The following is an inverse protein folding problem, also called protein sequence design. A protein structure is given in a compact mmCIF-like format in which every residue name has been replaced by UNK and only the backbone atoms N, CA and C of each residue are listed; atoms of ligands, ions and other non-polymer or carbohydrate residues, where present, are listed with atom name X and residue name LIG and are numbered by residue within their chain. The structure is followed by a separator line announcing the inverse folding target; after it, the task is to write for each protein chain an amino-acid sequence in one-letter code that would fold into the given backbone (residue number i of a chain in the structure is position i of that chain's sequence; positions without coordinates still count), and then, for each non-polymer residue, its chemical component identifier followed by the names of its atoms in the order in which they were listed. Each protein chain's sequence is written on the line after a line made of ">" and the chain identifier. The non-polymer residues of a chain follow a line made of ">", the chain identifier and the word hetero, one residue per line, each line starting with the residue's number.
data_IF_498123147351
#
_entry.id   IF_498123147351
#
_cell.length_a   1.000
_cell.length_b   1.000
_cell.length_c   1.000
_cell.angle_alpha   90.00
_cell.angle_beta   90.00
_cell.angle_gamma   90.00
#
_symmetry.space_group_name_H-M   'P 1'
#
loop_
_entity.id
_entity.type
_entity.pdbx_description
1 polymer ?
#
# COMPACT_ATOMS: atom_id res chain seq x y z
N UNK A 1 13.12 19.33 3.00
CA UNK A 1 14.38 18.76 2.89
C UNK A 1 13.97 17.01 2.51
N UNK A 2 13.62 16.59 3.37
CA UNK A 2 13.07 15.00 2.51
C UNK A 2 12.73 15.00 0.89
N UNK A 3 11.72 15.59 0.70
CA UNK A 3 11.06 15.73 -0.83
C UNK A 3 11.54 16.12 -2.11
N UNK A 4 12.84 17.21 -1.11
CA UNK A 4 13.49 18.01 -2.25
C UNK A 4 15.05 17.28 -2.68
N UNK A 5 15.26 16.76 -1.73
CA UNK A 5 16.19 15.10 -1.78
C UNK A 5 15.70 14.50 -2.84
N UNK A 6 14.07 13.99 -2.60
CA UNK A 6 13.98 12.57 -3.58
C UNK A 6 13.78 13.74 -4.80
N UNK A 7 13.10 14.86 -5.51
CA UNK A 7 13.41 15.36 -6.26
C UNK A 7 14.34 15.56 -7.30
N UNK A 8 15.64 16.08 -6.75
CA UNK A 8 17.18 15.86 -7.18
C UNK A 8 17.48 14.38 -8.20
N UNK A 9 16.85 13.16 -7.16
CA UNK A 9 17.43 12.17 -8.03
C UNK A 9 16.34 11.44 -8.82
N UNK A 10 15.16 12.30 -8.54
CA UNK A 10 14.02 11.95 -9.93
C UNK A 10 14.76 13.22 -11.36
N UNK A 11 15.45 13.96 -10.97
CA UNK A 11 15.74 14.60 -12.19
C UNK A 11 16.77 14.12 -12.70
N UNK A 12 17.95 13.65 -11.93
CA UNK A 12 19.12 12.96 -12.60
C UNK A 12 18.58 11.85 -13.28
N UNK A 13 17.96 10.83 -12.68
CA UNK A 13 17.26 9.54 -13.04
C UNK A 13 16.25 10.09 -14.39
N UNK A 14 15.79 11.01 -14.96
CA UNK A 14 15.03 11.55 -16.09
C UNK A 14 13.55 10.94 -15.72
N UNK A 15 12.95 10.74 -14.03
CA UNK A 15 11.84 10.58 -13.84
C UNK A 15 11.03 11.17 -14.22
N UNK A 16 10.36 11.64 -14.79
CA UNK A 16 8.67 12.31 -14.57
C UNK A 16 8.09 12.97 -13.10
N UNK A 17 8.28 12.18 -12.21
CA UNK A 17 7.60 12.66 -10.91
C UNK A 17 8.13 14.02 -10.68
N UNK A 18 6.92 14.73 -10.25
CA UNK A 18 6.87 15.88 -9.63
C UNK A 18 6.63 16.08 -8.20
N UNK A 19 6.66 17.62 -7.43
CA UNK A 19 6.18 17.66 -6.23
C UNK A 19 4.66 18.10 -6.57
N UNK A 20 4.00 18.08 -7.83
CA UNK A 20 2.57 18.07 -7.68
C UNK A 20 1.91 16.60 -7.70
N UNK A 21 2.89 15.76 -7.97
CA UNK A 21 2.38 14.74 -7.89
C UNK A 21 2.44 13.56 -6.89
N UNK A 22 2.75 14.27 -5.54
CA UNK A 22 2.97 13.91 -4.37
C UNK A 22 1.58 13.91 -3.66
N UNK A 23 1.13 12.58 -3.29
CA UNK A 23 0.22 12.20 -2.60
C UNK A 23 0.37 11.12 -1.26
N UNK A 24 0.82 11.84 -0.30
CA UNK A 24 0.91 10.89 0.83
C UNK A 24 0.05 10.44 2.10
N UNK A 25 0.32 9.36 2.75
CA UNK A 25 -0.54 8.95 3.41
C UNK A 25 -1.30 9.68 4.50
N UNK A 26 -1.04 10.98 4.58
CA UNK A 26 -1.26 11.98 5.21
C UNK A 26 -2.75 12.12 4.64
N UNK A 27 -2.72 12.73 3.79
CA UNK A 27 -3.75 13.16 2.69
C UNK A 27 -5.00 12.40 2.64
N UNK A 28 -5.17 11.44 3.68
CA UNK A 28 -6.08 10.10 3.61
C UNK A 28 -6.67 10.00 5.10
N UNK A 29 -5.59 10.99 6.23
CA UNK A 29 -5.91 10.61 7.50
C UNK A 29 -7.10 11.15 7.96
N UNK A 30 -7.92 12.17 7.49
CA UNK A 30 -9.57 12.67 7.35
C UNK A 30 -10.51 11.64 7.10
N UNK A 31 -10.16 10.95 6.15
CA UNK A 31 -11.13 9.76 6.06
C UNK A 31 -10.75 8.44 6.28
N UNK A 32 -9.78 8.20 7.54
CA UNK A 32 -9.70 7.01 8.01
C UNK A 32 -10.99 6.34 8.91
N UNK A 33 -11.18 7.34 9.39
CA UNK A 33 -12.97 7.22 10.64
C UNK A 33 -13.94 6.34 9.70
N UNK A 34 -13.94 7.37 8.68
CA UNK A 34 -14.99 6.85 7.91
C UNK A 34 -15.32 5.85 6.93
N UNK A 35 -13.66 4.95 6.95
CA UNK A 35 -14.09 3.94 6.02
C UNK A 35 -14.33 3.02 6.97
N UNK A 36 -13.89 3.01 8.60
CA UNK A 36 -14.17 1.80 9.18
C UNK A 36 -15.60 2.26 9.47
N UNK A 37 -16.12 3.72 9.60
CA UNK A 37 -17.45 3.42 9.45
C UNK A 37 -18.41 2.89 8.75
N UNK A 38 -18.29 3.03 7.45
CA UNK A 38 -19.04 2.43 6.22
C UNK A 38 -18.41 0.97 6.23
N UNK A 39 -17.47 0.20 6.83
CA UNK A 39 -17.06 -0.62 6.83
C UNK A 39 -17.71 -1.60 8.06
N UNK A 40 -18.19 -0.58 9.14
CA UNK A 40 -18.93 -1.36 10.10
C UNK A 40 -20.55 -1.38 9.69
N UNK A 41 -21.27 -0.19 8.92
CA UNK A 41 -22.13 -0.07 8.46
C UNK A 41 -23.12 -0.97 7.41
N UNK A 42 -21.85 -1.68 6.83
CA UNK A 42 -21.88 -2.75 5.84
C UNK A 42 -21.60 -4.18 6.43
N UNK A 43 -21.36 -3.85 7.70
CA UNK A 43 -21.35 -5.78 8.42
C UNK A 43 -20.24 -6.36 8.10
N UNK A 44 -19.46 -5.82 7.48
CA UNK A 44 -17.64 -5.91 7.59
C UNK A 44 -16.57 -6.20 8.14
N UNK A 45 -16.78 -5.34 9.13
CA UNK A 45 -16.69 -5.29 10.64
C UNK A 45 -16.45 -6.73 11.77
N UNK A 46 -15.54 -7.35 12.10
CA UNK A 46 -15.58 -8.57 13.33
C UNK A 46 -14.91 -8.33 14.42
N UNK A 47 -15.00 -7.87 15.58
CA UNK A 47 -13.42 -7.48 16.52
C UNK A 47 -12.79 -9.06 16.63
N UNK A 48 -11.60 -8.64 16.99
CA UNK A 48 -10.83 -9.93 16.90
C UNK A 48 -9.89 -9.38 18.00
N UNK A 49 -9.66 -10.42 18.84
CA UNK A 49 -8.19 -9.57 20.31
C UNK A 49 -8.87 -7.96 20.52
N UNK A 50 -10.16 -7.32 20.33
CA UNK A 50 -10.07 -6.07 20.52
C UNK A 50 -9.96 -5.04 19.63
N UNK A 51 -9.07 -5.69 18.15
CA UNK A 51 -9.22 -5.38 16.76
C UNK A 51 -10.46 -5.48 15.94
N UNK A 52 -10.32 -4.25 14.98
CA UNK A 52 -11.30 -4.71 14.29
C UNK A 52 -10.91 -5.32 12.54
N UNK A 53 -11.60 -6.03 12.63
CA UNK A 53 -10.96 -7.15 10.90
C UNK A 53 -12.21 -7.05 10.37
N UNK A 54 -11.58 -7.51 8.86
CA UNK A 54 -12.66 -8.29 8.03
C UNK A 54 -11.93 -9.56 7.75
N UNK A 55 -12.52 -10.35 7.64
CA UNK A 55 -12.26 -12.11 7.25
C UNK A 55 -12.62 -12.35 5.62
N UNK A 56 -12.04 -12.69 4.95
CA UNK A 56 -12.04 -13.36 3.80
C UNK A 56 -12.15 -14.57 3.89
N UNK A 57 -12.70 -15.38 3.31
CA UNK A 57 -13.06 -16.66 3.47
C UNK A 57 -11.85 -17.21 2.17
N UNK A 58 -11.57 -16.75 1.51
CA UNK A 58 -10.47 -17.12 0.09
C UNK A 58 -8.88 -16.93 0.33
N UNK A 59 -9.06 -16.10 1.61
CA UNK A 59 -7.81 -15.93 2.12
C UNK A 59 -7.48 -16.64 3.59
N UNK A 60 -6.57 -18.21 3.48
CA UNK A 60 -6.68 -18.60 4.68
C UNK A 60 -5.01 -19.28 5.08
N UNK A 61 -4.34 -19.13 6.33
CA UNK A 61 -3.49 -19.71 6.81
C UNK A 61 -3.64 -21.33 6.75
N UNK A 62 -2.51 -21.95 6.80
CA UNK A 62 -1.97 -23.02 6.14
C UNK A 62 -3.21 -24.20 7.07
N UNK A 63 -3.15 -23.66 8.66
CA UNK A 63 -5.03 -24.71 9.14
C UNK A 63 -6.39 -24.64 8.86
N UNK A 64 -6.40 -23.74 7.32
CA UNK A 64 -7.68 -23.47 7.19
C UNK A 64 -8.20 -22.17 7.99
N UNK A 65 -7.56 -21.56 8.78
CA UNK A 65 -8.21 -20.37 9.52
C UNK A 65 -7.98 -19.10 8.75
N UNK A 66 -9.24 -18.39 8.61
CA UNK A 66 -9.61 -17.07 7.68
C UNK A 66 -8.33 -16.06 8.33
N UNK A 67 -7.66 -15.63 6.96
CA UNK A 67 -6.99 -14.26 7.80
C UNK A 67 -7.41 -12.85 7.76
N UNK A 68 -6.89 -12.38 8.78
CA UNK A 68 -7.48 -10.99 9.17
C UNK A 68 -6.71 -10.24 8.40
N UNK A 69 -7.83 -9.04 8.21
CA UNK A 69 -7.41 -7.46 7.75
C UNK A 69 -7.72 -6.75 8.65
N UNK A 70 -6.75 -6.63 9.45
CA UNK A 70 -7.23 -5.74 10.73
C UNK A 70 -6.85 -3.80 9.94
N UNK A 71 -8.51 -3.29 10.20
CA UNK A 71 -8.34 -1.82 9.76
C UNK A 71 -8.22 -1.05 10.88
N UNK A 72 -8.49 -1.86 12.36
CA UNK A 72 -8.63 -0.96 13.41
C UNK A 72 -7.45 -1.79 14.56
N UNK A 73 -6.49 -1.07 15.15
CA UNK A 73 -6.03 -1.93 16.52
C UNK A 73 -6.83 -1.51 17.88
N UNK A 74 -6.52 -2.38 18.55
CA UNK A 74 -7.44 -2.50 19.77
C UNK A 74 -7.13 -1.22 20.37
N UNK A 75 -6.23 -0.49 20.49
CA UNK A 75 -5.99 0.81 20.73
C UNK A 75 -6.83 2.25 19.98
N UNK A 76 -7.21 1.80 19.00
CA UNK A 76 -7.97 2.75 18.10
C UNK A 76 -7.05 3.29 16.71
N UNK A 77 -5.67 3.02 17.06
CA UNK A 77 -5.55 3.10 15.59
C UNK A 77 -5.35 2.74 14.70
N UNK A 78 -4.84 3.47 13.34
CA UNK A 78 -5.29 2.94 12.05
C UNK A 78 -4.14 2.30 11.50
N UNK A 79 -4.17 1.58 10.53
CA UNK A 79 -2.88 0.31 9.89
C UNK A 79 -2.86 0.87 8.20
N UNK A 80 -1.71 0.47 7.82
CA UNK A 80 -1.78 0.33 6.23
C UNK A 80 -3.09 0.14 5.29
N UNK A 81 -3.41 -1.12 5.89
CA UNK A 81 -5.08 -0.90 5.22
C UNK A 81 -6.29 -0.66 5.25
N UNK A 82 -6.46 0.45 6.37
CA UNK A 82 -7.19 1.44 6.29
C UNK A 82 -6.99 2.66 5.26
N UNK A 83 -5.65 3.04 5.39
CA UNK A 83 -4.98 4.40 4.27
C UNK A 83 -4.97 3.66 2.89
N UNK A 84 -4.98 2.40 2.73
CA UNK A 84 -5.09 1.84 1.31
C UNK A 84 -6.29 2.05 0.50
N UNK A 85 -7.57 1.56 1.93
CA UNK A 85 -8.93 1.67 1.04
C UNK A 85 -9.14 3.29 1.15
N UNK A 86 -8.91 4.34 1.77
CA UNK A 86 -9.04 5.45 1.95
C UNK A 86 -8.73 6.25 0.36
N UNK A 87 -7.40 5.50 -0.09
CA UNK A 87 -6.77 5.87 -1.11
C UNK A 87 -7.36 5.29 -2.48
N UNK A 88 -7.76 4.30 -2.17
CA UNK A 88 -9.08 3.85 -3.27
C UNK A 88 -9.98 4.28 -3.66
N UNK A 89 -10.87 4.51 -2.65
CA UNK A 89 -11.84 5.30 -2.57
C UNK A 89 -11.65 6.79 -3.26
N UNK A 90 -10.82 7.48 -2.80
CA UNK A 90 -10.27 8.65 -3.37
C UNK A 90 -10.10 9.07 -4.85
N UNK A 91 -9.19 7.50 -5.19
CA UNK A 91 -8.75 7.47 -6.85
C UNK A 91 -10.48 7.38 -7.58
N UNK A 92 -10.84 6.47 -6.99
CA UNK A 92 -12.76 6.41 -7.78
C UNK A 92 -13.33 8.06 -7.45
N UNK A 93 -13.58 8.20 -6.62
CA UNK A 93 -14.52 9.14 -6.15
C UNK A 93 -14.10 10.74 -6.79
N UNK A 94 -12.18 11.02 -6.10
CA UNK A 94 -12.52 12.20 -7.06
C UNK A 94 -10.55 12.28 -8.30
N UNK A 95 -10.70 11.24 -8.47
CA UNK A 95 -9.86 11.37 -9.61
C UNK A 95 -10.59 10.11 -10.92
N UNK A 96 -11.81 9.99 -10.59
CA UNK A 96 -12.75 8.96 -11.56
C UNK A 96 -11.50 8.38 -12.39
N UNK A 97 -10.83 7.37 -11.55
CA UNK A 97 -9.89 6.46 -12.14
C UNK A 97 -10.75 5.33 -12.51
N UNK A 98 -10.17 4.69 -13.93
CA UNK A 98 -10.60 3.21 -14.66
C UNK A 98 -10.00 2.65 -14.22
N UNK A 99 -8.62 2.70 -13.77
CA UNK A 99 -7.47 1.71 -13.49
C UNK A 99 -6.45 1.89 -12.97
N UNK A 100 -5.90 1.43 -11.61
CA UNK A 100 -5.02 2.20 -10.65
C UNK A 100 -4.49 0.73 -10.86
N UNK A 101 -2.84 1.06 -11.22
CA UNK A 101 -1.21 0.46 -11.13
C UNK A 101 -0.98 0.55 -9.46
N UNK A 102 -0.22 -0.47 -9.24
CA UNK A 102 1.02 -0.38 -7.88
C UNK A 102 1.82 -0.96 -8.14
N UNK A 103 2.78 -0.22 -8.21
CA UNK A 103 4.29 -0.65 -8.30
C UNK A 103 4.92 -0.68 -6.98
N UNK A 104 4.72 -2.39 -6.50
CA UNK A 104 5.33 -1.96 -5.15
C UNK A 104 6.04 -3.97 -4.75
N UNK A 105 6.70 -4.02 -4.02
CA UNK A 105 7.60 -5.19 -3.99
C UNK A 105 6.24 -6.40 -4.03
N UNK A 106 6.76 -7.52 -4.23
CA UNK A 106 5.87 -8.46 -4.66
C UNK A 106 5.99 -8.99 -3.00
N UNK A 107 6.49 -8.81 -2.03
CA UNK A 107 6.03 -9.40 -0.52
C UNK A 107 5.09 -8.61 -0.04
N UNK A 108 4.39 -7.80 -0.79
CA UNK A 108 3.03 -7.44 -0.29
C UNK A 108 1.94 -7.87 -1.35
N UNK A 109 1.75 -8.61 -2.11
CA UNK A 109 1.15 -9.14 -3.06
C UNK A 109 -0.24 -9.94 -2.21
N UNK A 110 -0.12 -10.69 -1.00
CA UNK A 110 -1.00 -10.96 -0.11
C UNK A 110 -2.01 -9.59 0.30
N UNK A 111 -1.18 -8.89 1.09
CA UNK A 111 -2.13 -7.49 1.22
C UNK A 111 -2.77 -6.52 0.46
N UNK A 112 -2.14 -6.52 -0.91
CA UNK A 112 -3.13 -5.96 -1.80
C UNK A 112 -4.45 -6.52 -2.39
N UNK A 113 -4.29 -8.29 -2.08
CA UNK A 113 -5.22 -9.05 -2.88
C UNK A 113 -6.08 -8.80 -1.70
N UNK A 114 -5.78 -8.76 -0.63
CA UNK A 114 -6.71 -8.66 0.62
C UNK A 114 -7.70 -7.62 0.47
N UNK A 115 -7.11 -6.03 0.46
CA UNK A 115 -7.54 -4.72 0.50
C UNK A 115 -8.19 -4.65 -0.57
N UNK A 116 -8.08 -4.98 -1.60
CA UNK A 116 -8.65 -4.82 -3.18
C UNK A 116 -10.12 -5.56 -2.87
N UNK A 117 -10.04 -7.11 -2.10
CA UNK A 117 -10.80 -7.67 -2.09
C UNK A 117 -12.32 -6.75 -1.04
N UNK A 118 -11.43 -6.50 0.33
CA UNK A 118 -12.27 -5.25 1.17
C UNK A 118 -13.06 -3.97 0.39
N UNK A 119 -12.03 -3.51 -0.41
CA UNK A 119 -12.58 -2.31 -1.19
C UNK A 119 -13.89 -2.78 -1.83
N UNK A 120 -13.58 -3.87 -2.57
CA UNK A 120 -15.06 -4.43 -3.50
C UNK A 120 -15.85 -4.51 -2.78
N UNK A 121 -15.78 -4.78 -1.72
CA UNK A 121 -17.01 -5.31 -0.75
C UNK A 121 -17.71 -4.15 -0.20
N UNK A 122 -16.49 -3.72 0.07
CA UNK A 122 -17.14 -1.80 0.87
C UNK A 122 -17.96 -1.30 -0.18
N UNK A 123 -17.71 -1.67 -1.50
CA UNK A 123 -18.21 -0.88 -2.36
C UNK A 123 -17.52 0.73 -2.58
N UNK A 124 -16.41 0.71 -1.64
CA UNK A 124 -14.99 1.71 -2.19
C UNK A 124 -15.34 1.97 -3.71
N UNK A 125 -14.90 1.22 -4.44
CA UNK A 125 -14.77 1.14 -6.49
C UNK A 125 -15.37 0.42 -6.61
N UNK A 126 -16.25 0.56 -7.89
CA UNK A 126 -16.74 -0.15 -8.67
C UNK A 126 -16.72 -1.73 -9.30
N UNK A 127 -17.11 -2.46 -10.01
CA UNK A 127 -16.86 -3.65 -9.91
C UNK A 127 -16.17 -3.75 -11.45
N UNK A 128 -16.41 -2.31 -12.50
CA UNK A 128 -15.37 -2.35 -13.38
C UNK A 128 -14.02 -1.42 -13.42
N UNK A 129 -13.79 -1.15 -12.28
CA UNK A 129 -13.22 -0.21 -11.85
C UNK A 129 -11.49 -1.51 -12.06
N UNK A 130 -10.32 -0.81 -12.34
CA UNK A 130 -9.32 -2.37 -12.54
C UNK A 130 -8.39 -1.81 -11.35
N UNK A 131 -7.85 -2.23 -10.65
CA UNK A 131 -6.61 -2.64 -9.52
C UNK A 131 -5.70 -3.71 -9.70
N UNK A 132 -4.49 -3.51 -10.03
CA UNK A 132 -3.79 -4.24 -10.34
C UNK A 132 -2.33 -3.83 -9.40
N UNK A 133 -1.94 -5.01 -8.94
CA UNK A 133 -0.34 -5.07 -8.45
C UNK A 133 0.80 -5.71 -8.76
N UNK A 134 1.35 -4.45 -9.52
CA UNK A 134 2.61 -4.57 -10.49
C UNK A 134 3.52 -4.86 -9.42
N UNK A 135 4.03 -6.27 -8.99
CA UNK A 135 4.88 -6.75 -8.38
C UNK A 135 6.51 -6.83 -8.80
N UNK A 136 7.30 -6.31 -8.02
CA UNK A 136 8.27 -6.38 -8.25
C UNK A 136 9.62 -7.31 -7.56
N UNK A 137 10.40 -7.51 -7.71
CA UNK A 137 11.60 -8.70 -6.72
C UNK A 137 12.25 -8.19 -6.28
N UNK A 138 13.14 -8.16 -5.05
CA UNK A 138 13.99 -7.99 -4.69
C UNK A 138 15.23 -7.38 -5.45
N UNK A 139 16.04 -6.29 -5.21
CA UNK A 139 17.39 -5.83 -5.80
C UNK A 139 18.33 -6.76 -4.74
N UNK A 140 18.89 -7.48 -5.28
CA UNK A 140 20.17 -8.69 -4.92
C UNK A 140 21.18 -8.28 -5.69
N UNK A 141 22.52 -8.45 -4.91
CA UNK A 141 23.95 -8.45 -4.92
C UNK A 141 24.57 -9.54 -5.88
N UNK A 142 25.70 -9.36 -6.27
CA UNK A 142 26.08 -10.85 -6.79
C UNK A 142 26.18 -11.99 -6.16
N UNK A 143 26.55 -11.85 -4.78
CA UNK A 143 25.87 -12.96 -3.75
C UNK A 143 24.83 -13.58 -3.93
N UNK A 144 23.49 -13.10 -4.41
CA UNK A 144 22.08 -13.36 -4.39
C UNK A 144 21.60 -12.84 -3.04
N UNK A 145 22.02 -11.77 -2.23
CA UNK A 145 21.82 -11.33 -1.07
C UNK A 145 21.08 -9.84 -0.92
N UNK A 146 20.05 -9.88 -0.30
CA UNK A 146 19.58 -8.46 -0.84
C UNK A 146 20.76 -7.13 -0.72
N UNK A 147 20.21 -6.67 -1.48
CA UNK A 147 21.69 -5.22 -1.96
C UNK A 147 22.34 -4.30 -0.96
N UNK A 148 23.42 -4.67 -0.52
CA UNK A 148 24.15 -3.82 0.19
C UNK A 148 25.02 -3.22 0.19
N UNK A 149 25.89 -2.14 0.94
CA UNK A 149 26.83 -1.83 0.62
C UNK A 149 28.40 -2.77 0.88
N UNK A 150 29.35 -2.69 0.52
CA UNK A 150 30.73 -3.40 0.44
C UNK A 150 30.69 -3.40 2.86
N UNK A 151 30.01 -2.36 3.57
CA UNK A 151 30.74 -2.32 4.57
C UNK A 151 29.12 -3.09 5.66
N UNK A 152 28.22 -3.71 4.64
CA UNK A 152 26.78 -4.20 5.05
C UNK A 152 26.06 -3.31 5.22
N UNK A 153 25.92 -1.81 5.14
CA UNK A 153 24.22 -0.99 5.59
C UNK A 153 23.94 -0.49 3.98
N UNK A 154 22.85 0.24 4.52
CA UNK A 154 21.72 0.60 3.26
C UNK A 154 22.81 1.26 2.31
N UNK A 155 22.55 1.34 0.73
CA UNK A 155 23.36 1.52 -0.31
C UNK A 155 22.21 2.83 -0.43
N UNK A 156 22.92 4.22 -0.38
CA UNK A 156 22.04 5.41 -0.82
C UNK A 156 22.32 5.38 -2.18
N UNK A 157 21.21 5.38 -2.55
CA UNK A 157 20.94 5.96 -4.11
C UNK A 157 21.76 6.25 -4.92
N UNK A 158 22.04 8.17 -4.37
CA UNK A 158 23.00 8.83 -4.70
C UNK A 158 24.13 8.37 -5.34
N UNK A 159 24.74 7.76 -4.14
CA UNK A 159 25.78 7.21 -4.42
C UNK A 159 26.13 5.96 -5.37
N UNK A 160 25.28 5.28 -5.37
CA UNK A 160 25.20 4.11 -6.62
C UNK A 160 25.06 5.25 -8.37
N UNK A 161 24.60 6.61 -8.27
CA UNK A 161 24.40 6.86 -9.55
C UNK A 161 25.64 7.80 -9.97
N UNK A 162 26.33 8.30 -8.81
CA UNK A 162 27.53 8.20 -8.60
C UNK A 162 28.72 7.39 -9.56
N UNK A 163 28.58 6.15 -8.42
CA UNK A 163 29.40 5.39 -9.39
C UNK A 163 29.19 4.76 -10.66
N UNK A 164 27.83 4.81 -11.17
CA UNK A 164 27.54 4.51 -12.41
C UNK A 164 27.52 5.39 -13.41
N UNK A 165 28.15 6.74 -13.52
CA UNK A 165 28.47 7.65 -14.48
C UNK A 165 30.13 7.85 -15.09
#
# INVERSE_FOLDING_TARGET
>A
ISLSHCQKVYDRLGVKLSMADVMGESAYNDDLAQVVADLTAKGLLTEDNGALCVFLEEFKNAEGNPLPVIVQKAGGGYLYATTDLAAMRYRHNVLHADRVLYFVDQRQALHFQQVFEVARRAGFVPAGMELEHMGFGTMNGADGRPFKTRDGGTVKLIDLLEEAE
#
